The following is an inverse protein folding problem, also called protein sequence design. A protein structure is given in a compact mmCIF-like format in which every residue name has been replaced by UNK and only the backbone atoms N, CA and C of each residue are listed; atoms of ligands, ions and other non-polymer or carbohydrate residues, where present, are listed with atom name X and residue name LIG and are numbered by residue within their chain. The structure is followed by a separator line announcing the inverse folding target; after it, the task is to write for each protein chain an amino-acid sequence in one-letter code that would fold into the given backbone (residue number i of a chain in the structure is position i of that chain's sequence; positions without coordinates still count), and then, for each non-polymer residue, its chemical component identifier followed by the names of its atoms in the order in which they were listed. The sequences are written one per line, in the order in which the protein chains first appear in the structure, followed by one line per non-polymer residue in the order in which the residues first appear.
data_IF_087928125745
#
_entry.id   IF_087928125745
#
_cell.length_a   1.000
_cell.length_b   1.000
_cell.length_c   1.000
_cell.angle_alpha   90.00
_cell.angle_beta   90.00
_cell.angle_gamma   90.00
#
_symmetry.space_group_name_H-M   'P 1'
#
loop_
_entity.id
_entity.type
_entity.pdbx_description
1 polymer ?
#
# COMPACT_ATOMS: atom_id res chain seq x y z
N UNK A 1 34.46 3.25 0.56
CA UNK A 1 33.57 4.16 1.05
C UNK A 1 32.04 3.54 0.66
N UNK A 2 31.49 2.38 1.15
CA UNK A 2 29.96 2.11 0.60
C UNK A 2 29.34 3.47 -0.32
N UNK A 3 28.42 2.88 -1.17
CA UNK A 3 27.83 3.27 -2.03
C UNK A 3 26.48 3.60 -1.82
N UNK A 4 24.93 3.85 -1.85
CA UNK A 4 23.69 3.49 -2.16
C UNK A 4 23.53 2.57 -3.31
N UNK A 5 22.77 2.29 -3.28
CA UNK A 5 22.43 0.80 -4.70
C UNK A 5 21.91 2.06 -5.31
N UNK A 6 22.36 2.21 -6.68
CA UNK A 6 22.35 2.75 -7.77
C UNK A 6 20.87 3.21 -8.57
N UNK A 7 19.90 2.34 -8.11
CA UNK A 7 18.22 2.41 -8.54
C UNK A 7 17.43 3.63 -7.59
N UNK A 8 18.35 3.70 -6.55
CA UNK A 8 17.71 4.88 -5.66
C UNK A 8 18.30 6.18 -6.17
N UNK A 9 18.90 6.51 -7.19
CA UNK A 9 19.70 7.53 -7.87
C UNK A 9 18.36 7.80 -9.00
N UNK A 10 16.90 7.83 -8.91
CA UNK A 10 15.83 7.87 -9.88
C UNK A 10 15.05 8.53 -9.34
N UNK A 11 14.71 8.61 -7.60
CA UNK A 11 13.78 8.79 -7.19
C UNK A 11 13.62 10.80 -6.53
N UNK A 12 12.83 11.21 -6.70
CA UNK A 12 12.31 12.83 -6.70
C UNK A 12 12.00 12.74 -5.07
N UNK A 13 11.82 14.20 -5.03
CA UNK A 13 11.21 14.58 -3.64
C UNK A 13 9.49 14.60 -3.81
N UNK A 14 8.71 13.89 -3.10
CA UNK A 14 7.28 13.56 -2.95
C UNK A 14 6.74 14.90 -3.16
N UNK A 15 5.83 15.60 -4.20
CA UNK A 15 4.97 16.60 -4.31
C UNK A 15 3.77 16.80 -3.31
N UNK A 16 3.39 15.66 -2.84
CA UNK A 16 2.36 15.76 -1.37
C UNK A 16 3.48 16.09 -0.59
N UNK A 17 4.50 16.13 0.30
CA UNK A 17 5.46 16.49 0.88
C UNK A 17 5.77 17.44 1.46
N UNK A 18 5.92 17.78 -0.19
CA UNK A 18 6.45 19.59 -0.18
C UNK A 18 5.30 20.43 -0.44
N UNK A 19 4.28 20.08 -0.20
CA UNK A 19 3.10 21.19 -0.31
C UNK A 19 2.74 21.13 1.22
N UNK A 20 2.90 19.69 2.06
CA UNK A 20 2.72 19.96 3.42
C UNK A 20 3.79 21.01 4.12
N UNK A 21 4.77 21.11 3.53
CA UNK A 21 5.95 22.17 4.25
C UNK A 21 5.85 23.46 4.33
N UNK A 22 4.86 23.83 2.90
CA UNK A 22 5.08 25.48 2.33
C UNK A 22 3.91 25.70 2.85
N UNK A 23 2.15 24.62 2.89
CA UNK A 23 1.38 24.69 4.12
C UNK A 23 1.39 25.36 5.69
N UNK A 24 2.61 24.16 6.02
CA UNK A 24 2.60 24.81 7.39
C UNK A 24 3.53 25.93 7.37
N UNK A 25 4.42 26.31 6.89
CA UNK A 25 5.31 27.41 6.75
C UNK A 25 5.01 28.77 6.42
N UNK A 26 3.56 28.64 5.93
CA UNK A 26 2.49 29.90 5.80
C UNK A 26 1.36 30.14 6.88
N UNK A 27 1.38 28.89 7.50
CA UNK A 27 0.22 28.78 7.90
C UNK A 27 -1.20 28.78 7.21
N UNK A 28 -1.17 27.76 6.48
CA UNK A 28 -2.07 27.61 5.47
C UNK A 28 -3.06 26.73 5.20
N UNK A 29 -3.88 26.19 4.69
CA UNK A 29 -5.25 24.97 5.00
C UNK A 29 -4.47 24.67 4.10
N UNK A 30 -4.03 22.94 4.20
CA UNK A 30 -3.58 22.04 3.52
C UNK A 30 -4.56 21.24 2.96
N UNK A 31 -4.64 20.79 1.40
CA UNK A 31 -6.21 20.59 0.57
C UNK A 31 -4.83 19.45 0.31
N UNK A 32 -3.96 19.35 -0.21
CA UNK A 32 -2.87 18.56 -0.57
C UNK A 32 -2.72 17.01 -0.40
N UNK A 33 -3.26 16.50 1.23
CA UNK A 33 -2.93 15.25 1.80
C UNK A 33 -4.15 14.57 1.76
N UNK A 34 -3.85 13.36 1.28
CA UNK A 34 -5.32 12.36 0.78
C UNK A 34 -5.44 11.42 2.31
N UNK A 35 -4.84 12.09 3.33
CA UNK A 35 -5.47 11.24 4.61
C UNK A 35 -6.54 12.09 5.23
N UNK A 36 -8.27 11.63 5.60
CA UNK A 36 -8.89 11.76 6.63
C UNK A 36 -8.48 12.96 7.91
N UNK A 37 -8.95 13.68 7.87
CA UNK A 37 -8.92 14.54 9.16
C UNK A 37 -9.94 14.48 10.40
N UNK A 38 -10.77 13.46 10.20
CA UNK A 38 -11.92 13.40 11.34
C UNK A 38 -11.10 11.40 12.46
N UNK A 39 -11.76 11.27 13.21
CA UNK A 39 -11.33 10.60 13.81
C UNK A 39 -12.31 9.04 13.40
N UNK A 40 -11.30 7.50 13.37
CA UNK A 40 -11.89 6.71 12.94
C UNK A 40 -13.13 6.20 13.47
N UNK A 41 -13.96 5.29 12.62
CA UNK A 41 -15.53 5.14 13.76
C UNK A 41 -14.69 4.42 14.58
N UNK A 42 -15.62 4.41 15.97
CA UNK A 42 -15.81 3.97 17.05
C UNK A 42 -15.83 2.72 17.02
N UNK A 43 -16.75 1.89 16.53
CA UNK A 43 -16.65 0.23 16.49
C UNK A 43 -14.83 -0.31 15.78
N UNK A 44 -14.50 0.35 14.97
CA UNK A 44 -12.89 0.22 14.15
C UNK A 44 -12.31 0.27 15.74
N UNK A 45 -12.00 1.29 16.32
CA UNK A 45 -11.64 1.45 17.41
C UNK A 45 -11.61 0.00 18.55
N UNK A 46 -12.80 0.05 19.30
CA UNK A 46 -13.59 -0.72 19.82
C UNK A 46 -12.89 -2.14 19.60
N UNK A 47 -12.46 -2.42 18.04
CA UNK A 47 -12.33 -4.28 17.47
C UNK A 47 -10.61 -3.87 17.65
N UNK A 48 -9.95 -3.31 17.77
CA UNK A 48 -8.47 -2.95 17.70
C UNK A 48 -8.13 -2.97 19.34
N UNK A 49 -8.91 -2.03 20.58
CA UNK A 49 -8.78 -2.62 21.07
C UNK A 49 -9.03 -3.95 22.23
N UNK A 50 -9.97 -4.96 21.44
CA UNK A 50 -10.64 -6.16 21.95
C UNK A 50 -9.42 -6.91 20.99
N UNK A 51 -8.90 -6.23 20.23
CA UNK A 51 -7.61 -7.97 19.23
C UNK A 51 -6.15 -7.75 20.39
N UNK A 52 -6.03 -6.06 21.03
CA UNK A 52 -4.64 -5.95 21.61
C UNK A 52 -5.50 -6.48 23.27
N UNK A 53 -6.75 -6.61 23.77
CA UNK A 53 -6.27 -7.04 25.17
C UNK A 53 -6.44 -8.74 25.08
N UNK A 54 -6.97 -9.43 23.37
CA UNK A 54 -7.12 -10.86 23.24
C UNK A 54 -5.90 -11.70 23.35
N UNK A 55 -5.49 -12.85 22.88
CA UNK A 55 -4.20 -13.07 22.73
C UNK A 55 -4.20 -13.62 21.44
N UNK A 56 -3.91 -12.45 20.85
CA UNK A 56 -3.56 -12.46 19.31
C UNK A 56 -2.03 -11.68 19.29
N UNK A 57 -0.94 -12.53 20.14
CA UNK A 57 0.22 -11.38 20.44
C UNK A 57 1.12 -12.33 19.46
N UNK A 58 0.57 -13.53 18.92
CA UNK A 58 1.81 -14.62 18.07
C UNK A 58 1.71 -14.76 16.65
N UNK A 59 2.63 -14.93 16.29
CA UNK A 59 2.80 -14.76 14.66
C UNK A 59 1.44 -15.17 14.04
N UNK A 60 1.14 -14.37 13.09
CA UNK A 60 0.40 -15.25 12.36
C UNK A 60 0.69 -16.02 10.98
N UNK A 61 -0.40 -16.73 9.84
CA UNK A 61 0.65 -17.20 9.06
C UNK A 61 0.75 -16.55 7.70
N UNK A 62 1.72 -16.95 7.21
CA UNK A 62 2.90 -15.63 6.47
C UNK A 62 1.76 -14.84 5.59
N UNK A 63 0.56 -15.37 4.78
CA UNK A 63 0.36 -14.95 3.80
C UNK A 63 -1.34 -13.51 4.67
N UNK A 64 -1.16 -13.72 6.38
CA UNK A 64 -2.52 -13.47 6.88
C UNK A 64 -2.87 -13.81 7.68
N UNK A 65 -3.53 -13.28 8.95
CA UNK A 65 -4.36 -13.99 9.92
C UNK A 65 -5.98 -14.49 8.54
N UNK A 66 -6.23 -15.56 9.20
CA UNK A 66 -7.04 -16.50 8.50
C UNK A 66 -8.79 -15.93 7.88
N UNK A 67 -9.07 -16.14 9.50
CA UNK A 67 -10.26 -14.64 9.56
C UNK A 67 -10.20 -13.67 9.30
N UNK A 68 -9.18 -12.95 8.99
CA UNK A 68 -9.20 -11.83 8.21
C UNK A 68 -9.32 -12.12 6.74
N UNK A 69 -8.25 -13.10 6.22
CA UNK A 69 -8.10 -13.33 4.78
C UNK A 69 -9.88 -13.88 4.34
N UNK A 70 -10.61 -14.62 5.19
CA UNK A 70 -11.98 -14.88 5.11
C UNK A 70 -12.47 -13.97 5.10
N UNK A 71 -12.70 -13.01 5.83
CA UNK A 71 -13.49 -11.75 5.87
C UNK A 71 -12.68 -10.90 4.21
N UNK A 72 -11.90 -10.43 4.51
CA UNK A 72 -11.66 -9.97 2.76
C UNK A 72 -12.48 -10.73 1.57
N UNK A 73 -12.26 -12.20 1.73
CA UNK A 73 -12.72 -13.24 0.30
C UNK A 73 -14.84 -12.92 0.62
N UNK A 74 -15.12 -12.91 1.65
CA UNK A 74 -16.56 -12.37 1.46
C UNK A 74 -17.28 -11.33 1.04
N UNK A 75 -16.45 -10.25 1.15
CA UNK A 75 -16.38 -8.88 1.32
C UNK A 75 -15.99 -8.13 -0.20
N UNK A 76 -15.29 -9.27 -0.52
CA UNK A 76 -14.85 -9.35 -2.20
C UNK A 76 -15.51 -9.77 -3.43
N UNK A 77 -16.32 -10.77 -2.86
CA UNK A 77 -17.09 -11.84 -3.58
C UNK A 77 -18.74 -10.99 -3.79
N UNK A 78 -18.82 -10.60 -2.34
CA UNK A 78 -19.95 -9.82 -2.55
C UNK A 78 -20.19 -8.56 -3.35
N UNK A 79 -19.07 -7.46 -3.67
CA UNK A 79 -19.22 -6.73 -4.33
C UNK A 79 -18.25 -6.72 -6.08
N UNK A 80 -18.08 -7.99 -6.28
CA UNK A 80 -16.86 -8.33 -7.40
C UNK A 80 -18.17 -9.45 -8.04
N UNK A 81 -18.85 -9.55 -7.55
CA UNK A 81 -19.46 -11.05 -8.08
C UNK A 81 -18.60 -12.19 -8.28
N UNK A 82 -17.65 -12.35 -8.06
CA UNK A 82 -16.60 -13.39 -8.24
C UNK A 82 -16.15 -13.95 -6.77
N UNK A 83 -16.53 -15.78 -7.04
CA UNK A 83 -15.91 -16.61 -5.49
C UNK A 83 -14.60 -16.47 -5.71
N UNK A 84 -14.48 -15.90 -3.91
CA UNK A 84 -12.83 -15.64 -3.87
C UNK A 84 -12.88 -16.53 -2.77
N UNK A 85 -11.41 -18.08 -3.06
CA UNK A 85 -10.74 -18.35 -2.01
C UNK A 85 -9.88 -17.68 -1.30
N UNK A 86 -9.95 -17.67 0.16
CA UNK A 86 -9.13 -16.89 1.09
C UNK A 86 -7.88 -17.37 1.13
N UNK A 87 -7.54 -18.86 0.99
CA UNK A 87 -6.10 -19.44 1.00
C UNK A 87 -5.47 -19.39 -0.20
N UNK A 88 -6.57 -19.25 -1.98
CA UNK A 88 -5.64 -19.01 -3.12
C UNK A 88 -5.68 -17.83 -3.85
N UNK A 89 -6.50 -16.76 -3.25
CA UNK A 89 -6.42 -15.56 -3.88
C UNK A 89 -6.31 -14.78 -3.01
N UNK A 90 -5.94 -14.72 -1.65
CA UNK A 90 -5.93 -13.31 -0.55
C UNK A 90 -4.27 -13.17 -0.24
N UNK A 91 -3.29 -12.25 -0.28
CA UNK A 91 -2.60 -12.37 0.43
C UNK A 91 -2.30 -10.76 1.07
N UNK A 92 -2.12 -11.10 2.52
CA UNK A 92 -2.34 -9.86 3.45
C UNK A 92 -0.94 -8.59 3.49
N UNK A 93 -0.88 -7.40 2.99
CA UNK A 93 0.32 -6.71 2.92
C UNK A 93 0.26 -5.25 4.23
N UNK A 94 1.22 -4.83 4.42
CA UNK A 94 1.38 -3.65 4.84
C UNK A 94 0.77 -2.52 3.99
N UNK A 95 -0.36 -2.31 4.02
CA UNK A 95 -1.27 -1.12 3.34
C UNK A 95 -1.38 -1.86 1.91
N UNK A 96 -1.47 -0.95 1.03
CA UNK A 96 -1.58 -0.97 -0.79
C UNK A 96 -0.69 -0.53 -1.37
N UNK A 97 0.62 0.04 -0.66
CA UNK A 97 1.98 0.60 -0.93
C UNK A 97 2.12 -0.56 -1.07
N UNK A 98 2.79 -1.74 0.09
CA UNK A 98 3.34 -2.78 -0.32
C UNK A 98 2.89 -3.94 -1.34
N UNK A 99 1.37 -4.08 -1.62
CA UNK A 99 0.85 -4.81 -2.10
C UNK A 99 1.51 -4.62 -3.42
N UNK A 100 1.09 -3.31 -4.11
CA UNK A 100 1.67 -2.76 -5.76
C UNK A 100 3.19 -3.38 -5.78
N UNK A 101 4.17 -3.10 -4.91
CA UNK A 101 5.48 -3.40 -5.35
C UNK A 101 5.85 -4.83 -5.30
N UNK A 102 4.83 -5.34 -4.14
CA UNK A 102 5.01 -7.36 -4.13
C UNK A 102 4.43 -7.76 -5.61
N UNK A 103 2.90 -7.01 -5.78
CA UNK A 103 2.75 -7.63 -7.35
C UNK A 103 3.57 -6.80 -8.46
N UNK A 104 4.15 -5.95 -8.54
CA UNK A 104 4.95 -5.99 -9.55
C UNK A 104 6.56 -6.74 -9.37
N UNK A 105 7.20 -6.67 -8.43
CA UNK A 105 8.12 -7.95 -7.98
C UNK A 105 7.92 -9.37 -8.57
N UNK A 106 6.74 -9.61 -8.59
CA UNK A 106 5.90 -11.05 -8.59
C UNK A 106 5.72 -11.51 -10.17
N UNK A 107 5.54 -10.66 -11.24
CA UNK A 107 5.17 -10.21 -12.24
C UNK A 107 6.10 -9.84 -13.32
N UNK A 108 7.05 -9.03 -13.13
CA UNK A 108 8.05 -8.37 -13.74
C UNK A 108 9.36 -8.74 -13.86
N UNK A 109 10.49 -9.13 -14.58
CA UNK A 109 11.72 -9.28 -14.87
C UNK A 109 12.45 -7.79 -15.44
N UNK A 110 13.43 -7.53 -14.91
CA UNK A 110 14.21 -6.61 -15.28
C UNK A 110 14.49 -6.26 -16.49
N UNK A 111 14.17 -5.24 -16.83
CA UNK A 111 14.07 -4.68 -18.64
C UNK A 111 12.54 -4.97 -19.13
N UNK A 112 11.65 -5.50 -18.38
CA UNK A 112 10.58 -5.40 -18.59
C UNK A 112 9.83 -3.96 -18.39
N UNK A 113 8.56 -3.70 -19.76
CA UNK A 113 8.32 -2.21 -19.86
C UNK A 113 6.85 -2.57 -19.19
N UNK A 114 6.59 -1.20 -18.23
CA UNK A 114 5.49 -1.36 -17.65
C UNK A 114 4.42 0.11 -18.14
N UNK A 115 3.02 0.05 -18.46
CA UNK A 115 2.25 0.72 -19.35
C UNK A 115 1.25 1.61 -17.83
N UNK A 116 1.72 3.02 -18.03
CA UNK A 116 1.66 3.69 -16.72
C UNK A 116 0.35 4.84 -17.01
N UNK A 117 -0.53 4.53 -17.17
CA UNK A 117 -2.19 5.91 -17.89
C UNK A 117 -1.73 7.01 -16.83
N UNK A 118 -1.78 7.96 -17.40
CA UNK A 118 -1.57 9.61 -16.47
C UNK A 118 -3.48 9.75 -16.88
N UNK A 119 -3.46 10.53 -15.77
CA UNK A 119 -3.04 10.57 -15.00
C UNK A 119 -3.04 9.60 -13.47
N UNK A 120 -1.40 9.52 -12.81
CA UNK A 120 -1.18 8.08 -12.26
C UNK A 120 -0.75 8.50 -10.74
N UNK A 121 -1.45 7.45 -9.94
CA UNK A 121 -0.50 7.76 -8.41
C UNK A 121 1.01 7.47 -8.47
N UNK A 122 1.67 8.35 -7.54
CA UNK A 122 2.78 8.68 -7.44
C UNK A 122 3.81 7.29 -7.18
N UNK A 123 3.24 6.44 -6.84
CA UNK A 123 4.28 5.22 -6.74
C UNK A 123 4.56 4.03 -8.08
N UNK A 124 3.72 4.84 -9.03
CA UNK A 124 3.47 3.53 -10.05
C UNK A 124 4.81 3.45 -10.57
N UNK A 125 5.46 4.76 -11.00
CA UNK A 125 6.53 5.05 -11.66
C UNK A 125 8.07 4.46 -10.82
N UNK A 126 7.85 4.71 -9.44
CA UNK A 126 8.97 4.48 -8.43
C UNK A 126 9.00 2.84 -8.10
N UNK A 127 7.51 2.21 -8.19
CA UNK A 127 7.40 0.96 -7.78
C UNK A 127 8.25 0.51 -9.11
N UNK A 128 7.96 0.26 -10.52
CA UNK A 128 8.40 -0.20 -11.87
C UNK A 128 9.91 -0.09 -11.71
N UNK A 129 10.51 0.90 -11.43
CA UNK A 129 11.97 0.99 -11.65
C UNK A 129 12.51 0.35 -10.09
N UNK A 130 12.14 0.11 -9.02
CA UNK A 130 12.47 -0.82 -7.85
C UNK A 130 12.30 -2.49 -8.61
N UNK A 131 11.35 -3.02 -9.11
CA UNK A 131 11.78 -3.94 -9.89
C UNK A 131 12.34 -4.16 -10.93
N UNK A 132 13.05 -3.29 -11.06
CA UNK A 132 13.89 -3.26 -12.51
C UNK A 132 13.70 -3.19 -13.69
N UNK A 133 12.14 -2.92 -13.92
CA UNK A 133 11.48 -2.78 -15.26
C UNK A 133 11.24 -1.01 -15.19
N UNK A 134 11.07 -0.99 -16.73
CA UNK A 134 11.18 0.45 -17.39
C UNK A 134 9.68 0.82 -17.29
N UNK A 135 9.15 1.96 -16.78
CA UNK A 135 7.66 2.60 -16.49
C UNK A 135 7.35 3.57 -17.94
N UNK A 136 6.89 3.12 -18.87
CA UNK A 136 6.59 4.07 -20.30
C UNK A 136 5.06 3.92 -20.27
#
# INVERSE_FOLDING_TARGET
MPQTAEHLNLFTESVIRQMTRVANEHGAINLSQGFPDFAPPAALVEAAERAIRGDHHQYAVTWGAPRFRQALARKHSHFTGMEIDPDAHITVTCGSTEAMMTALMTVCDPGDKVIVFSPFYENYGPDTILSGAEPI
#
